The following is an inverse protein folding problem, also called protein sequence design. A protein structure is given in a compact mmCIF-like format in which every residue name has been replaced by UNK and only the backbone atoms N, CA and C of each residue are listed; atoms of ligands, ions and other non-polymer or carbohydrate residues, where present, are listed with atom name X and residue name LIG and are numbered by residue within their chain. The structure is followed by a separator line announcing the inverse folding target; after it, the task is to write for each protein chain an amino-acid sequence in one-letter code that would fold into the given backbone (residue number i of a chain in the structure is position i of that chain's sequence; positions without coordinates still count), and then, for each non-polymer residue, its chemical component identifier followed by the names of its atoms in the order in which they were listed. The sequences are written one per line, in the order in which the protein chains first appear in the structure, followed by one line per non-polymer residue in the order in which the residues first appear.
data_IF_349112263502
#
_entry.id   IF_349112263502
#
_cell.length_a   1.000
_cell.length_b   1.000
_cell.length_c   1.000
_cell.angle_alpha   90.00
_cell.angle_beta   90.00
_cell.angle_gamma   90.00
#
_symmetry.space_group_name_H-M   'P 1'
#
loop_
_entity.id
_entity.type
_entity.pdbx_description
1 polymer ?
#
# COMPACT_ATOMS: atom_id res chain seq x y z
N UNK A 1 19.67 -15.68 -12.89
CA UNK A 1 18.25 -15.67 -12.55
C UNK A 1 18.50 -16.34 -11.33
N UNK A 2 17.36 -16.23 -10.57
CA UNK A 2 16.97 -16.76 -9.34
C UNK A 2 15.86 -17.61 -9.93
N UNK A 3 15.55 -17.94 -10.97
CA UNK A 3 14.50 -19.24 -11.14
C UNK A 3 15.64 -20.49 -11.81
N UNK A 4 16.81 -20.09 -12.31
CA UNK A 4 18.05 -20.70 -12.34
C UNK A 4 18.41 -21.52 -11.44
N UNK A 5 18.63 -20.86 -10.29
CA UNK A 5 19.34 -21.48 -9.35
C UNK A 5 18.38 -21.67 -7.77
N UNK A 6 16.94 -21.71 -8.55
CA UNK A 6 16.02 -22.55 -7.48
C UNK A 6 15.37 -23.88 -6.68
N UNK A 7 16.60 -24.57 -7.79
CA UNK A 7 16.33 -26.07 -7.70
C UNK A 7 16.95 -26.46 -6.84
N UNK A 8 18.63 -25.52 -6.34
CA UNK A 8 19.31 -25.66 -5.75
C UNK A 8 19.26 -24.96 -4.05
N UNK A 9 17.84 -24.43 -4.10
CA UNK A 9 17.37 -23.65 -2.87
C UNK A 9 16.78 -24.33 -2.24
N UNK A 10 16.59 -23.81 -0.91
CA UNK A 10 15.83 -23.97 0.21
C UNK A 10 15.09 -22.83 0.13
N UNK A 11 13.14 -23.23 0.52
CA UNK A 11 12.05 -22.49 0.38
C UNK A 11 12.71 -21.18 1.27
N UNK A 12 13.49 -21.09 2.36
CA UNK A 12 14.19 -20.09 3.19
C UNK A 12 14.48 -19.37 2.47
N UNK A 13 16.04 -19.46 2.06
CA UNK A 13 16.71 -19.02 1.15
C UNK A 13 16.38 -18.46 0.02
N UNK A 14 15.21 -19.01 -0.63
CA UNK A 14 14.76 -18.37 -2.00
C UNK A 14 13.64 -17.14 -1.63
N UNK A 15 13.19 -17.51 -0.54
CA UNK A 15 12.04 -16.06 0.36
C UNK A 15 13.40 -15.23 0.51
N UNK A 16 14.41 -15.10 1.23
CA UNK A 16 15.32 -14.13 1.61
C UNK A 16 15.85 -13.70 0.14
N UNK A 17 16.42 -14.50 -0.54
CA UNK A 17 16.39 -13.65 -2.06
C UNK A 17 15.53 -13.16 -2.72
N UNK A 18 14.79 -13.55 -2.77
CA UNK A 18 13.37 -12.43 -3.79
C UNK A 18 13.19 -11.27 -2.73
N UNK A 19 13.13 -11.67 -1.34
CA UNK A 19 12.54 -10.63 -0.70
C UNK A 19 13.74 -9.16 -0.66
N UNK A 20 15.24 -9.45 -1.01
CA UNK A 20 16.02 -8.52 -1.05
C UNK A 20 16.44 -7.88 -2.15
N UNK A 21 16.13 -9.08 -3.64
CA UNK A 21 16.49 -8.39 -4.74
C UNK A 21 15.21 -7.94 -5.53
N UNK A 22 13.96 -8.16 -5.12
CA UNK A 22 12.85 -8.24 -6.17
C UNK A 22 11.57 -7.06 -4.86
N UNK A 23 11.43 -7.77 -3.63
CA UNK A 23 10.52 -6.92 -2.91
C UNK A 23 10.55 -5.85 -1.94
N UNK A 24 12.02 -5.67 -2.16
CA UNK A 24 13.04 -4.43 -1.53
C UNK A 24 12.90 -3.37 -2.84
N UNK A 25 13.01 -3.74 -3.61
CA UNK A 25 12.92 -2.96 -5.27
C UNK A 25 11.44 -2.52 -5.21
N UNK A 26 10.61 -3.02 -5.25
CA UNK A 26 9.30 -3.09 -5.39
C UNK A 26 8.64 -2.06 -4.46
N UNK A 27 9.09 -2.14 -3.19
CA UNK A 27 8.55 -1.28 -1.39
C UNK A 27 9.54 0.29 -2.19
N UNK A 28 10.61 -0.20 -2.90
CA UNK A 28 11.97 1.68 -2.84
C UNK A 28 10.77 2.64 -3.16
N UNK A 29 10.85 3.51 -2.01
CA UNK A 29 9.87 4.59 -3.24
C UNK A 29 8.07 4.13 -3.61
N UNK A 30 7.93 3.42 -2.89
CA UNK A 30 6.34 2.84 -4.22
C UNK A 30 5.48 3.95 -3.97
N UNK A 31 5.71 4.79 -2.58
CA UNK A 31 4.54 6.02 -2.78
C UNK A 31 4.45 6.98 -3.55
N UNK A 32 5.45 7.12 -4.26
CA UNK A 32 6.09 7.92 -5.83
C UNK A 32 5.04 7.26 -6.26
N UNK A 33 4.52 6.31 -6.73
CA UNK A 33 3.89 4.88 -7.71
C UNK A 33 2.40 5.16 -7.39
N UNK A 34 2.19 6.27 -6.30
CA UNK A 34 0.66 6.77 -6.38
C UNK A 34 -0.04 7.72 -7.44
N UNK A 35 -1.17 6.77 -7.84
CA UNK A 35 -1.77 7.60 -9.33
C UNK A 35 -1.45 7.34 -10.37
N UNK A 36 0.04 6.60 -10.53
CA UNK A 36 0.44 6.11 -11.92
C UNK A 36 -0.47 5.44 -12.91
N UNK A 37 -0.59 5.88 -13.93
CA UNK A 37 -1.35 4.58 -15.23
C UNK A 37 -1.21 2.85 -14.80
N UNK A 38 -2.86 2.35 -14.54
CA UNK A 38 -2.86 0.97 -14.41
C UNK A 38 -1.61 0.43 -15.18
N UNK A 39 -1.67 0.23 -16.41
CA UNK A 39 -0.33 0.07 -17.10
C UNK A 39 0.73 -0.30 -16.71
N UNK A 40 1.31 0.78 -16.04
CA UNK A 40 2.78 0.51 -15.09
C UNK A 40 2.45 -0.27 -13.89
N UNK A 41 1.30 -0.12 -13.36
CA UNK A 41 1.15 -0.78 -12.21
C UNK A 41 1.11 -2.30 -12.52
N UNK A 42 0.50 -2.58 -13.47
CA UNK A 42 0.25 -4.05 -13.91
C UNK A 42 1.43 -5.06 -14.48
N UNK A 43 2.44 -4.22 -15.20
CA UNK A 43 3.66 -4.39 -15.41
C UNK A 43 4.77 -4.56 -14.35
N UNK A 44 4.45 -4.11 -13.05
CA UNK A 44 5.78 -4.33 -11.61
C UNK A 44 4.77 -5.69 -11.06
N UNK A 45 3.44 -5.77 -11.36
CA UNK A 45 2.52 -6.36 -10.31
C UNK A 45 2.93 -7.80 -11.30
N UNK A 46 3.62 -8.24 -12.34
CA UNK A 46 3.72 -9.28 -13.44
C UNK A 46 5.03 -9.60 -12.62
N UNK A 47 6.16 -8.78 -12.32
CA UNK A 47 6.96 -8.86 -11.58
C UNK A 47 6.46 -9.39 -10.44
N UNK A 48 6.16 -9.30 -9.59
CA UNK A 48 6.08 -9.71 -8.11
C UNK A 48 5.31 -11.11 -8.34
N UNK A 49 4.53 -11.18 -9.39
CA UNK A 49 3.54 -12.43 -9.71
C UNK A 49 4.74 -13.64 -9.86
N UNK A 50 6.13 -13.08 -10.47
CA UNK A 50 6.61 -14.33 -11.25
C UNK A 50 7.59 -14.61 -10.09
N UNK A 51 8.22 -13.32 -9.07
CA UNK A 51 8.69 -13.70 -7.96
C UNK A 51 7.76 -14.92 -7.02
N UNK A 52 7.01 -14.82 -6.45
CA UNK A 52 5.75 -15.42 -5.91
C UNK A 52 5.59 -17.08 -6.39
N UNK A 53 5.76 -17.06 -7.41
CA UNK A 53 5.43 -18.11 -8.39
C UNK A 53 6.85 -19.40 -7.95
N UNK A 54 8.32 -18.17 -8.39
CA UNK A 54 9.63 -19.11 -7.95
C UNK A 54 9.14 -19.24 -6.51
N UNK A 55 8.95 -18.89 -5.28
CA UNK A 55 8.92 -18.96 -4.07
C UNK A 55 8.07 -20.49 -3.78
N UNK A 56 7.14 -20.64 -4.14
CA UNK A 56 5.67 -21.31 -4.20
C UNK A 56 6.15 -22.38 -4.74
N UNK A 57 6.80 -22.56 -6.06
CA UNK A 57 7.34 -23.83 -7.31
C UNK A 57 5.96 -24.01 -8.09
N UNK A 58 4.96 -22.89 -7.92
CA UNK A 58 4.14 -22.90 -9.11
C UNK A 58 3.84 -22.47 -10.69
N UNK A 59 3.71 -22.65 -11.20
CA UNK A 59 3.77 -22.59 -12.76
C UNK A 59 2.71 -21.07 -12.96
N UNK A 60 3.91 -20.29 -13.47
CA UNK A 60 3.55 -18.89 -14.41
C UNK A 60 1.86 -18.81 -14.55
N UNK A 61 1.45 -19.99 -14.98
CA UNK A 61 0.13 -19.47 -15.53
C UNK A 61 -1.33 -19.59 -14.91
N UNK A 62 -0.39 -20.53 -13.97
CA UNK A 62 -1.90 -20.26 -12.53
C UNK A 62 -2.14 -19.07 -12.17
N UNK A 63 -3.18 -19.24 -11.31
CA UNK A 63 -3.76 -18.03 -10.70
C UNK A 63 -3.08 -17.58 -9.89
N UNK A 64 -2.54 -16.02 -10.19
CA UNK A 64 -1.31 -15.52 -9.16
C UNK A 64 -2.28 -15.23 -7.48
N UNK A 65 -4.01 -15.29 -7.31
CA UNK A 65 -4.18 -14.55 -6.46
C UNK A 65 -4.17 -15.86 -5.16
N UNK A 66 -4.31 -17.04 -5.62
CA UNK A 66 -3.87 -17.75 -4.37
C UNK A 66 -2.78 -17.74 -3.82
N UNK A 67 -1.67 -17.69 -4.89
CA UNK A 67 -0.18 -17.76 -4.16
C UNK A 67 0.22 -16.61 -3.30
N UNK A 68 -0.40 -15.19 -3.91
CA UNK A 68 -0.15 -14.18 -3.36
C UNK A 68 -0.82 -14.32 -1.76
N UNK A 69 -2.21 -14.80 -1.69
CA UNK A 69 -2.59 -14.96 -0.70
C UNK A 69 -1.83 -15.78 0.54
N UNK A 70 -1.37 -17.01 0.53
CA UNK A 70 -0.57 -18.28 1.23
C UNK A 70 0.80 -17.58 1.30
N UNK A 71 1.30 -16.34 0.66
CA UNK A 71 2.38 -15.97 1.16
C UNK A 71 2.17 -14.48 1.65
N UNK A 72 1.34 -14.40 2.00
CA UNK A 72 0.81 -13.03 2.92
C UNK A 72 0.95 -11.95 2.01
N UNK A 73 1.24 -11.66 1.08
CA UNK A 73 1.28 -10.37 -0.25
C UNK A 73 0.21 -9.65 -0.27
N UNK A 74 0.55 -8.43 -0.21
CA UNK A 74 -0.71 -7.10 -0.74
C UNK A 74 -0.08 -7.63 -2.43
N UNK A 75 -1.01 -7.19 -2.99
CA UNK A 75 -1.10 -6.85 -4.66
C UNK A 75 -0.46 -5.32 -4.47
N UNK A 76 0.86 -5.10 -5.77
CA UNK A 76 1.41 -4.16 -5.54
C UNK A 76 0.32 -2.64 -5.49
N UNK A 77 -0.64 -2.37 -5.98
CA UNK A 77 -1.40 -1.75 -5.60
C UNK A 77 -1.97 -1.19 -4.61
N UNK A 78 -2.12 -2.08 -3.63
CA UNK A 78 -2.65 -1.75 -1.77
C UNK A 78 -1.02 -1.69 -1.67
N UNK A 79 0.36 -2.50 -1.86
CA UNK A 79 1.63 -2.10 -0.85
C UNK A 79 1.70 -0.06 -1.04
N UNK A 80 1.36 0.38 -2.19
CA UNK A 80 1.24 1.69 -2.76
C UNK A 80 0.65 2.34 -1.54
N UNK A 81 -0.62 1.82 -1.49
CA UNK A 81 -1.93 2.46 -0.52
C UNK A 81 -1.22 2.47 0.73
N UNK A 82 -0.73 1.42 1.39
CA UNK A 82 -0.25 1.17 2.78
C UNK A 82 0.47 1.93 2.81
N UNK A 83 1.77 1.89 1.87
CA UNK A 83 2.82 3.35 1.88
C UNK A 83 2.34 4.41 2.37
N UNK A 84 1.55 4.88 1.31
CA UNK A 84 0.88 6.32 1.41
C UNK A 84 -0.02 6.76 2.93
N UNK A 85 -0.61 5.97 3.09
CA UNK A 85 -1.28 5.94 4.63
C UNK A 85 -0.56 5.72 5.40
N UNK A 86 0.52 5.23 5.13
CA UNK A 86 1.73 5.02 6.31
C UNK A 86 2.68 6.15 6.45
N UNK A 87 2.97 7.18 5.32
CA UNK A 87 2.99 8.42 5.67
C UNK A 87 2.27 9.48 5.82
N UNK A 88 1.04 9.33 5.63
CA UNK A 88 -0.58 10.08 6.05
C UNK A 88 -0.29 10.10 7.70
N UNK A 89 -0.62 8.89 8.58
CA UNK A 89 -0.24 8.66 9.65
C UNK A 89 0.58 8.79 10.16
N UNK A 90 2.20 9.06 10.45
CA UNK A 90 3.12 9.77 10.51
C UNK A 90 2.81 11.10 10.46
N UNK A 91 2.82 11.56 9.62
CA UNK A 91 2.53 13.50 9.70
C UNK A 91 1.18 13.78 10.16
N UNK A 92 0.22 13.15 10.73
CA UNK A 92 -0.97 13.39 11.59
C UNK A 92 -0.25 13.52 12.89
N UNK A 93 0.73 12.41 13.36
CA UNK A 93 1.64 11.98 14.66
C UNK A 93 2.74 12.94 15.18
N UNK A 94 2.87 13.69 13.89
CA UNK A 94 4.61 14.10 14.32
C UNK A 94 6.16 13.75 13.85
N UNK A 95 6.04 12.32 13.11
CA UNK A 95 6.64 11.32 13.04
C UNK A 95 7.07 11.77 11.39
N UNK A 96 7.44 12.81 11.06
CA UNK A 96 7.64 13.01 9.63
C UNK A 96 8.25 14.36 9.70
N UNK A 97 9.27 14.57 8.56
CA UNK A 97 9.77 16.03 7.90
C UNK A 97 8.34 17.05 7.90
N UNK A 98 8.63 19.08 8.43
CA UNK A 98 7.82 19.42 8.86
C UNK A 98 6.87 19.12 7.38
N UNK A 99 7.89 19.29 6.03
CA UNK A 99 7.16 19.70 4.60
C UNK A 99 6.65 18.27 4.40
N UNK A 100 6.73 17.17 4.68
CA UNK A 100 5.48 16.42 4.66
C UNK A 100 4.25 16.66 5.50
N UNK A 101 4.25 17.11 7.02
CA UNK A 101 3.13 17.76 7.11
C UNK A 101 2.06 18.71 6.83
N UNK A 102 3.04 19.24 6.54
CA UNK A 102 2.24 21.09 6.03
C UNK A 102 1.55 20.77 4.45
N UNK A 103 1.56 19.33 4.36
CA UNK A 103 1.28 18.63 3.00
C UNK A 103 -0.31 18.04 3.02
N UNK A 104 -0.35 18.20 4.42
CA UNK A 104 -1.62 17.53 5.12
C UNK A 104 -2.32 18.44 5.81
N UNK A 105 -3.37 18.88 5.50
CA UNK A 105 -4.54 19.62 6.34
C UNK A 105 -5.71 18.51 7.26
N UNK A 106 -5.68 18.49 8.36
CA UNK A 106 -7.05 18.44 9.11
C UNK A 106 -8.01 19.16 8.76
N UNK A 107 -9.25 18.76 8.32
CA UNK A 107 -10.26 18.97 8.02
C UNK A 107 -11.20 19.35 9.32
N UNK A 108 -11.58 20.83 9.47
CA UNK A 108 -12.15 21.22 11.19
C UNK A 108 -13.26 21.67 10.22
N UNK A 109 -14.38 21.14 10.71
CA UNK A 109 -15.77 21.84 10.14
C UNK A 109 -16.10 23.48 10.99
N UNK A 110 -16.74 24.09 10.65
CA UNK A 110 -17.08 25.64 10.57
C UNK A 110 -18.26 25.47 12.01
N UNK A 111 -18.92 24.27 12.21
CA UNK A 111 -20.07 24.01 12.99
C UNK A 111 -19.74 22.62 14.06
N UNK A 112 -20.25 22.46 15.00
CA UNK A 112 -20.25 21.01 15.97
C UNK A 112 -20.92 20.37 15.49
N UNK A 113 -20.08 19.12 14.21
CA UNK A 113 -21.21 18.05 13.82
C UNK A 113 -20.79 17.14 14.50
N UNK A 114 -21.62 15.95 14.65
CA UNK A 114 -21.59 14.46 14.95
C UNK A 114 -20.54 13.84 14.46
N UNK A 115 -19.26 14.56 12.98
CA UNK A 115 -18.33 14.25 12.37
C UNK A 115 -17.42 14.78 12.57
N UNK A 116 -17.63 15.52 14.07
CA UNK A 116 -15.82 16.46 14.23
C UNK A 116 -14.92 15.21 14.53
N UNK A 117 -15.20 14.15 15.38
CA UNK A 117 -14.09 12.85 15.40
C UNK A 117 -14.00 11.91 14.47
N UNK A 118 -14.33 12.61 13.57
CA UNK A 118 -13.70 11.82 12.27
C UNK A 118 -12.53 11.23 11.95
N UNK A 119 -11.72 12.39 12.41
CA UNK A 119 -10.02 12.29 11.89
C UNK A 119 -9.95 12.79 10.45
N UNK A 120 -10.92 13.51 9.80
CA UNK A 120 -11.02 13.40 8.12
C UNK A 120 -9.69 14.94 7.60
N UNK A 121 -9.38 14.52 6.70
CA UNK A 121 -8.21 15.43 6.00
C UNK A 121 -9.50 16.23 5.11
N UNK A 122 -8.76 17.21 4.43
CA UNK A 122 -9.46 18.38 3.58
C UNK A 122 -8.40 17.57 2.27
N UNK A 123 -8.97 17.33 1.37
CA UNK A 123 -8.96 16.50 0.25
C UNK A 123 -8.59 18.08 -0.79
N UNK A 124 -7.62 18.51 -1.37
CA UNK A 124 -7.59 19.79 -2.02
C UNK A 124 -8.48 19.86 -3.58
N UNK A 125 -8.94 20.56 -4.18
CA UNK A 125 -9.19 20.62 -5.56
C UNK A 125 -8.40 20.58 -6.29
N UNK A 126 -7.94 19.90 -7.28
CA UNK A 126 -6.98 19.77 -7.83
C UNK A 126 -7.91 20.09 -9.88
N UNK A 127 -7.01 21.13 -10.28
CA UNK A 127 -7.33 21.61 -11.98
C UNK A 127 -6.75 20.72 -12.89
N UNK A 128 -6.02 19.19 -12.78
CA UNK A 128 -5.58 18.57 -13.61
C UNK A 128 -5.45 16.88 -13.35
N UNK A 129 -6.22 15.90 -13.95
CA UNK A 129 -6.47 14.45 -13.40
C UNK A 129 -5.02 13.58 -13.92
N UNK A 130 -3.78 14.14 -14.49
CA UNK A 130 -2.88 13.85 -14.58
C UNK A 130 -1.74 13.74 -14.02
N UNK A 131 -1.95 14.97 -13.25
CA UNK A 131 -0.71 15.10 -12.42
C UNK A 131 -1.22 15.86 -10.78
N UNK A 132 -2.26 16.35 -10.55
CA UNK A 132 -2.91 17.14 -9.68
C UNK A 132 -3.70 15.59 -8.93
N UNK A 133 -4.16 14.59 -9.17
CA UNK A 133 -4.50 13.90 -8.55
C UNK A 133 -3.47 12.18 -7.92
N UNK A 134 -2.79 12.50 -8.78
CA UNK A 134 -1.64 11.68 -8.71
C UNK A 134 -0.52 12.26 -7.29
N UNK A 135 -0.48 13.46 -7.10
CA UNK A 135 0.12 14.25 -6.14
C UNK A 135 -0.08 13.78 -4.53
N UNK A 136 1.05 13.54 -3.69
CA UNK A 136 0.70 12.76 -2.29
C UNK A 136 -0.53 14.01 -1.60
N UNK A 137 -0.44 15.27 -1.75
CA UNK A 137 -1.19 16.55 -1.23
C UNK A 137 -2.81 16.00 -1.77
N UNK A 138 -3.16 15.62 -2.60
CA UNK A 138 -4.50 15.12 -2.69
C UNK A 138 -4.59 13.41 -2.92
N UNK A 139 -4.32 12.49 -3.13
CA UNK A 139 -4.11 11.10 -2.96
C UNK A 139 -4.01 10.71 -1.47
N UNK A 140 -3.21 11.47 -0.78
CA UNK A 140 -2.86 11.25 1.03
C UNK A 140 -4.39 10.88 1.53
N UNK A 141 -5.21 12.20 1.89
CA UNK A 141 -6.04 12.52 2.26
C UNK A 141 -7.25 11.98 1.33
N UNK A 142 -7.62 11.35 0.33
CA UNK A 142 -8.39 10.31 -0.23
C UNK A 142 -8.71 9.40 0.27
N UNK A 143 -7.48 8.66 0.15
CA UNK A 143 -7.35 7.19 0.35
C UNK A 143 -7.45 7.24 2.28
N UNK A 144 -7.11 7.93 2.71
CA UNK A 144 -6.74 8.32 4.03
C UNK A 144 -8.77 8.14 4.51
N UNK A 145 -9.36 9.55 4.03
CA UNK A 145 -11.07 9.42 4.48
C UNK A 145 -11.97 8.62 3.53
N UNK A 146 -10.95 7.35 2.91
CA UNK A 146 -12.09 6.51 2.61
C UNK A 146 -11.50 5.24 3.28
N UNK A 147 -10.89 5.25 4.59
CA UNK A 147 -10.63 3.93 5.47
C UNK A 147 -11.58 4.07 6.67
N UNK A 148 -11.93 2.91 7.33
CA UNK A 148 -12.93 2.62 8.50
C UNK A 148 -12.32 3.60 9.44
N UNK A 149 -13.22 4.37 10.54
CA UNK A 149 -12.55 5.23 11.67
C UNK A 149 -11.54 4.42 12.75
N UNK A 150 -12.22 3.18 13.12
CA UNK A 150 -11.06 2.45 14.09
C UNK A 150 -9.90 2.09 13.32
N UNK A 151 -9.57 2.08 11.94
CA UNK A 151 -8.25 2.02 11.45
C UNK A 151 -7.59 3.72 11.94
N UNK A 152 -8.37 4.60 11.66
CA UNK A 152 -8.09 6.40 11.74
C UNK A 152 -7.51 6.33 13.05
N UNK A 153 -8.23 6.56 14.41
CA UNK A 153 -8.08 6.38 15.42
C UNK A 153 -7.36 5.42 16.33
N UNK A 154 -6.06 4.51 15.65
CA UNK A 154 -5.38 3.94 16.21
C UNK A 154 -4.29 5.10 16.56
N UNK A 155 -3.92 4.71 17.92
CA UNK A 155 -3.00 5.25 19.03
C UNK A 155 -1.26 5.10 18.57
N UNK A 156 -1.42 3.79 17.95
CA UNK A 156 -0.03 3.33 17.53
C UNK A 156 -0.25 3.21 16.46
N UNK A 157 1.81 3.79 15.99
CA UNK A 157 1.81 3.03 14.46
C UNK A 157 1.62 1.68 14.18
N UNK A 158 2.39 0.67 15.03
CA UNK A 158 2.16 -0.07 14.96
C UNK A 158 1.09 -1.16 14.87
N UNK A 159 -0.19 -0.86 15.97
CA UNK A 159 -1.36 -0.96 15.65
C UNK A 159 -1.79 -0.73 14.55
N UNK A 160 -1.77 0.88 13.95
CA UNK A 160 -2.66 1.26 12.59
C UNK A 160 -1.65 0.23 11.49
N UNK A 161 -0.39 -0.07 11.27
CA UNK A 161 -0.07 -0.74 10.50
C UNK A 161 -0.49 -2.50 10.33
N UNK A 162 -0.70 -2.70 11.58
CA UNK A 162 -1.27 -3.89 11.86
C UNK A 162 -2.81 -4.13 10.82
N UNK A 163 -3.42 -2.71 11.99
CA UNK A 163 -5.31 -3.02 11.18
C UNK A 163 -5.36 -2.61 9.44
N UNK A 164 -4.00 -1.64 9.16
CA UNK A 164 -4.07 -1.43 7.86
C UNK A 164 -3.75 -2.66 6.92
N UNK A 165 -2.95 -3.54 7.32
CA UNK A 165 -2.73 -4.71 6.36
C UNK A 165 -3.71 -5.67 6.42
N UNK A 166 -4.11 -5.78 7.84
CA UNK A 166 -5.46 -7.00 7.81
C UNK A 166 -6.57 -6.01 6.85
N UNK A 167 -6.90 -5.35 6.91
CA UNK A 167 -7.82 -4.24 6.11
C UNK A 167 -7.76 -4.72 4.65
N UNK A 168 -6.11 -4.26 4.09
CA UNK A 168 -6.47 -4.36 2.86
C UNK A 168 -6.44 -5.48 2.34
N UNK A 169 -5.97 -6.82 3.22
CA UNK A 169 -5.34 -8.29 3.09
C UNK A 169 -7.36 -9.05 2.57
N UNK A 170 -8.06 -8.30 4.00
CA UNK A 170 -9.67 -8.58 3.79
C UNK A 170 -10.04 -8.36 2.30
N UNK A 171 -10.31 -6.59 1.71
CA UNK A 171 -10.32 -6.19 0.92
C UNK A 171 -9.87 -6.68 -0.43
N UNK A 172 -8.69 -7.39 -0.26
CA UNK A 172 -8.15 -8.29 -1.52
C UNK A 172 -8.68 -9.83 -1.81
N UNK A 173 -8.87 -10.22 -0.79
CA UNK A 173 -9.18 -11.55 -0.60
C UNK A 173 -10.49 -12.22 -0.13
N UNK A 174 -11.11 -11.36 0.38
CA UNK A 174 -12.91 -11.63 0.42
C UNK A 174 -13.70 -12.29 -0.30
N UNK A 175 -12.87 -11.69 -1.11
CA UNK A 175 -14.37 -12.49 -2.37
C UNK A 175 -13.82 -13.69 -3.37
N UNK A 176 -12.55 -14.35 -2.86
CA UNK A 176 -12.22 -15.69 -2.97
C UNK A 176 -12.87 -16.78 -2.06
N UNK A 177 -14.39 -16.99 -2.19
CA UNK A 177 -14.91 -18.23 -1.45
C UNK A 177 -14.87 -18.84 -2.70
#
# INVERSE_FOLDING_TARGET
SIGHIRPYLTNEATKTLVNSLVTSRLDYCNAMLTGVPNTLVNKLQRTQNTAACIITRTSRYSHNTPVLKELHWLPLKYRIQYKTLTFTYKALHDQTTDYIRDMIKVYKPNRALRSQDSLSLVVPNVRTVSFGERSFVHAAPSLWNALPHHIRSSETLSTFKKLLKTHFFLVCYSHII
#
